data_IF_166418358821
#
_entry.id   IF_166418358821
#
_cell.length_a   1.000
_cell.length_b   1.000
_cell.length_c   1.000
_cell.angle_alpha   90.00
_cell.angle_beta   90.00
_cell.angle_gamma   90.00
#
_symmetry.space_group_name_H-M   'P 1'
#
loop_
_entity.id
_entity.type
_entity.pdbx_description
1 polymer ?
#
# COMPACT_ATOMS: atom_id res chain seq x y z
N UNK A 1 3.31 10.21 -17.08
CA UNK A 1 4.85 11.16 -16.63
C UNK A 1 5.09 10.27 -16.04
N UNK A 2 6.62 10.18 -15.51
CA UNK A 2 7.22 9.79 -14.35
C UNK A 2 6.92 9.53 -13.18
N UNK A 3 7.47 8.47 -12.13
CA UNK A 3 7.42 8.99 -11.06
C UNK A 3 8.81 9.91 -10.87
N UNK A 4 8.69 10.49 -9.69
CA UNK A 4 10.49 11.35 -9.34
C UNK A 4 10.82 10.10 -7.65
N UNK A 5 11.49 10.09 -8.43
CA UNK A 5 12.77 9.54 -6.89
C UNK A 5 14.34 9.49 -6.89
N UNK A 6 15.15 9.43 -5.54
CA UNK A 6 16.39 10.01 -5.50
C UNK A 6 17.11 9.10 -6.48
N UNK A 7 18.00 9.62 -6.75
CA UNK A 7 18.94 9.65 -8.36
C UNK A 7 19.80 8.00 -7.89
N UNK A 8 20.12 7.84 -6.34
CA UNK A 8 20.89 6.58 -6.20
C UNK A 8 19.42 5.52 -4.73
N UNK A 9 18.31 5.81 -5.12
CA UNK A 9 17.54 5.01 -4.67
C UNK A 9 17.72 3.14 -5.48
N UNK A 10 17.85 2.25 -4.62
CA UNK A 10 18.12 0.98 -5.23
C UNK A 10 16.74 -0.03 -6.05
N UNK A 11 15.67 0.79 -6.09
CA UNK A 11 14.44 0.54 -6.49
C UNK A 11 14.49 1.22 -8.47
N UNK A 12 15.53 2.32 -8.18
CA UNK A 12 15.62 2.98 -9.90
C UNK A 12 16.11 2.03 -10.93
N UNK A 13 17.51 1.36 -10.60
CA UNK A 13 18.10 0.21 -11.49
C UNK A 13 16.75 -0.84 -11.81
N UNK A 14 16.15 -1.49 -11.00
CA UNK A 14 15.59 -2.57 -11.40
C UNK A 14 13.98 -1.82 -11.91
N UNK A 15 13.83 -0.59 -11.82
CA UNK A 15 12.40 -0.33 -12.62
C UNK A 15 12.83 0.07 -13.93
N UNK A 16 14.30 1.24 -14.11
CA UNK A 16 14.53 1.48 -15.63
C UNK A 16 14.39 0.20 -16.34
N UNK A 17 15.03 -1.35 -15.62
CA UNK A 17 15.31 -2.74 -16.33
C UNK A 17 13.76 -3.08 -17.00
N UNK A 18 12.99 -3.15 -16.04
CA UNK A 18 11.61 -3.33 -16.38
C UNK A 18 11.20 -2.24 -17.20
N UNK A 19 11.87 -1.49 -18.01
CA UNK A 19 10.75 -0.10 -18.73
C UNK A 19 10.08 0.52 -18.37
N UNK A 20 10.09 0.84 -16.94
CA UNK A 20 9.48 1.78 -16.34
C UNK A 20 10.34 2.89 -16.32
N UNK A 21 9.65 3.97 -16.75
CA UNK A 21 10.48 5.13 -17.09
C UNK A 21 10.35 6.50 -15.54
N UNK A 22 11.61 6.14 -14.82
CA UNK A 22 11.81 7.00 -13.40
C UNK A 22 12.71 8.39 -14.25
N UNK A 23 11.86 9.27 -13.39
CA UNK A 23 12.74 10.30 -13.34
C UNK A 23 13.54 10.82 -12.16
N UNK A 24 14.53 11.58 -12.25
CA UNK A 24 15.50 11.90 -11.10
C UNK A 24 15.24 13.63 -11.22
N UNK A 25 15.93 14.14 -9.80
CA UNK A 25 15.64 15.64 -9.62
C UNK A 25 15.99 16.83 -10.94
N UNK A 26 17.07 16.25 -10.88
CA UNK A 26 17.30 17.20 -12.24
C UNK A 26 16.58 17.30 -13.41
N UNK A 27 15.95 16.32 -13.99
CA UNK A 27 14.49 16.59 -15.20
C UNK A 27 13.45 16.75 -14.71
N UNK A 28 13.12 16.56 -12.95
CA UNK A 28 11.86 17.00 -12.75
C UNK A 28 11.72 18.25 -12.54
N UNK A 29 12.95 19.04 -12.26
CA UNK A 29 12.98 20.52 -12.51
C UNK A 29 13.31 21.27 -12.84
N UNK A 30 13.40 20.45 -14.25
CA UNK A 30 13.04 20.83 -15.85
C UNK A 30 11.81 21.36 -16.94
N UNK A 31 10.57 20.34 -15.82
CA UNK A 31 9.14 20.82 -15.77
C UNK A 31 8.80 21.53 -14.92
N UNK A 32 7.71 22.43 -16.21
CA UNK A 32 7.07 23.25 -15.06
C UNK A 32 5.46 22.32 -14.58
N UNK A 33 5.27 21.70 -14.22
CA UNK A 33 4.51 20.63 -13.33
C UNK A 33 4.50 20.64 -11.73
N UNK A 34 3.29 21.02 -11.19
CA UNK A 34 3.44 20.38 -9.56
C UNK A 34 3.08 18.82 -9.33
N UNK A 35 4.00 18.08 -8.93
CA UNK A 35 3.77 16.72 -9.01
C UNK A 35 2.95 15.89 -7.85
N UNK A 36 2.28 14.93 -7.62
CA UNK A 36 1.61 14.62 -6.12
C UNK A 36 2.59 14.60 -5.73
N UNK A 37 2.40 14.73 -4.03
CA UNK A 37 3.30 14.14 -3.36
C UNK A 37 2.85 13.01 -2.37
N UNK A 38 3.32 12.29 -2.63
CA UNK A 38 2.59 10.95 -1.75
C UNK A 38 3.63 10.42 -0.93
N UNK A 39 2.77 10.61 0.66
CA UNK A 39 4.11 9.90 1.73
C UNK A 39 3.56 8.38 1.54
N UNK A 40 4.66 7.46 1.88
CA UNK A 40 4.79 5.91 2.18
C UNK A 40 5.10 5.84 3.66
N UNK A 41 4.21 5.33 4.63
CA UNK A 41 4.93 4.81 5.76
C UNK A 41 5.18 3.35 5.95
N UNK A 42 6.10 2.88 5.59
CA UNK A 42 6.27 1.40 5.41
C UNK A 42 7.03 0.87 6.46
N UNK A 43 6.06 0.15 7.03
CA UNK A 43 6.29 -0.85 7.83
C UNK A 43 6.57 -2.57 8.13
N UNK A 44 6.92 -2.28 6.81
CA UNK A 44 7.45 -3.46 6.29
C UNK A 44 8.56 -3.72 6.79
N UNK A 45 9.20 -5.27 6.91
CA UNK A 45 10.87 -5.26 7.78
C UNK A 45 11.56 -5.53 6.36
N UNK A 46 11.53 -5.75 5.27
CA UNK A 46 12.59 -5.54 4.51
C UNK A 46 12.06 -4.52 3.40
N UNK A 47 12.30 -3.22 3.55
CA UNK A 47 11.93 -1.80 3.27
C UNK A 47 12.66 -1.84 1.64
N UNK A 48 13.41 -2.34 1.28
CA UNK A 48 13.57 -2.00 -0.37
C UNK A 48 12.73 -3.18 -1.05
N UNK A 49 12.33 -4.09 -0.96
CA UNK A 49 11.05 -4.81 -1.64
C UNK A 49 10.20 -4.01 -1.74
N UNK A 50 10.11 -3.36 -0.68
CA UNK A 50 8.59 -2.77 -0.74
C UNK A 50 8.52 -1.58 -1.41
N UNK A 51 9.42 -0.82 -1.36
CA UNK A 51 10.03 0.23 -1.90
C UNK A 51 10.20 0.04 -3.27
N UNK A 52 10.07 -1.23 -3.90
CA UNK A 52 10.51 -1.43 -5.49
C UNK A 52 8.94 -1.71 -5.87
N UNK A 53 8.06 -2.62 -5.34
CA UNK A 53 6.65 -3.05 -5.37
C UNK A 53 5.56 -1.95 -5.25
N UNK A 54 5.85 -0.82 -4.64
CA UNK A 54 4.80 0.76 -4.45
C UNK A 54 5.13 1.20 -5.91
N UNK A 55 6.73 1.44 -5.67
CA UNK A 55 6.81 2.61 -6.60
C UNK A 55 6.87 2.09 -8.14
N UNK A 56 6.71 0.88 -8.15
CA UNK A 56 6.35 0.15 -9.86
C UNK A 56 4.30 0.20 -9.67
N UNK A 57 3.68 0.07 -8.69
CA UNK A 57 2.52 0.61 -8.64
C UNK A 57 2.30 1.62 -9.05
N UNK A 58 2.62 2.56 -7.89
CA UNK A 58 2.36 4.28 -8.67
C UNK A 58 3.33 4.58 -9.96
N UNK A 59 4.33 4.22 -10.37
CA UNK A 59 4.26 4.56 -11.57
C UNK A 59 3.56 4.47 -12.96
N UNK A 60 2.46 3.40 -12.77
CA UNK A 60 1.58 3.62 -13.65
C UNK A 60 0.42 4.22 -13.94
N UNK A 61 0.97 5.77 -14.26
CA UNK A 61 0.23 7.03 -14.28
C UNK A 61 0.63 7.89 -15.07
N UNK A 62 0.19 8.92 -16.04
CA UNK A 62 0.63 9.94 -16.19
C UNK A 62 0.47 11.20 -15.60
N UNK A 63 0.06 10.62 -14.36
CA UNK A 63 0.73 12.31 -13.50
C UNK A 63 2.44 11.88 -12.83
N UNK A 64 2.78 13.27 -12.79
CA UNK A 64 4.11 12.76 -12.31
C UNK A 64 3.74 13.31 -10.61
N UNK A 65 4.49 12.43 -9.39
CA UNK A 65 4.73 11.38 -8.26
C UNK A 65 5.67 12.12 -7.98
N UNK A 66 5.89 12.62 -6.46
CA UNK A 66 6.97 12.46 -5.46
C UNK A 66 6.69 11.89 -4.58
N UNK A 67 7.52 11.03 -4.38
CA UNK A 67 7.68 9.92 -2.98
C UNK A 67 8.11 10.29 -1.90
N UNK A 68 8.19 10.43 -0.59
CA UNK A 68 8.98 10.57 0.55
C UNK A 68 8.24 9.11 1.17
N UNK A 69 9.01 8.58 1.64
CA UNK A 69 9.37 7.04 2.59
C UNK A 69 9.33 7.93 4.09
N UNK A 70 8.46 7.21 4.84
CA UNK A 70 8.42 7.17 6.06
C UNK A 70 8.67 6.21 7.17
N UNK A 71 9.18 6.36 8.04
CA UNK A 71 9.36 5.35 9.21
C UNK A 71 9.03 5.80 10.23
N UNK A 72 8.98 4.71 11.57
CA UNK A 72 8.11 4.90 12.79
C UNK A 72 9.99 5.29 13.12
N UNK A 73 9.92 6.25 14.52
CA UNK A 73 10.69 6.21 15.52
C UNK A 73 10.96 5.68 16.29
N UNK A 74 9.93 4.92 16.96
CA UNK A 74 9.70 4.64 17.68
C UNK A 74 10.25 2.51 17.60
N UNK A 75 10.74 2.74 16.70
CA UNK A 75 10.95 1.05 15.72
C UNK A 75 12.09 1.10 14.89
N UNK A 76 13.29 0.51 15.82
CA UNK A 76 14.38 0.32 14.59
C UNK A 76 13.99 -1.06 13.28
N UNK A 77 14.66 -0.65 12.52
CA UNK A 77 14.39 -1.93 11.29
C UNK A 77 15.71 -2.72 11.46
N UNK A 78 15.23 -3.83 11.61
CA UNK A 78 16.46 -5.06 11.78
C UNK A 78 16.62 -5.98 10.59
N UNK A 79 16.15 -5.74 9.64
CA UNK A 79 16.69 -6.16 7.79
C UNK A 79 16.30 -5.08 7.01
N UNK A 80 16.85 -3.90 7.50
CA UNK A 80 17.51 -2.59 6.77
C UNK A 80 18.24 -2.18 6.98
N UNK A 81 19.29 -1.86 6.35
CA UNK A 81 20.62 -1.00 7.17
C UNK A 81 20.53 0.02 7.48
N UNK A 82 20.80 0.95 8.52
CA UNK A 82 20.46 1.88 9.15
C UNK A 82 21.05 3.12 8.38
N UNK A 83 22.35 3.01 7.45
CA UNK A 83 22.71 4.21 6.25
C UNK A 83 21.65 4.43 5.34
N UNK A 84 21.03 2.79 4.62
CA UNK A 84 19.88 3.03 4.05
C UNK A 84 18.30 4.03 4.28
N UNK A 85 18.21 3.32 5.87
CA UNK A 85 16.99 4.27 6.40
C UNK A 85 17.07 5.49 6.58
N UNK A 86 18.95 5.88 6.76
CA UNK A 86 19.26 7.79 6.71
C UNK A 86 18.96 8.12 5.80
N UNK A 87 19.20 7.44 5.13
CA UNK A 87 19.21 7.95 3.69
C UNK A 87 18.19 8.98 3.22
N UNK A 88 16.92 7.80 2.92
CA UNK A 88 15.80 7.94 2.03
C UNK A 88 14.83 7.14 2.98
N UNK A 89 15.02 7.73 4.27
CA UNK A 89 13.33 7.67 4.96
C UNK A 89 13.22 9.17 6.15
N UNK A 90 11.99 9.76 5.94
CA UNK A 90 12.02 10.39 7.09
C UNK A 90 11.09 9.73 8.38
N UNK A 91 11.41 10.97 8.93
CA UNK A 91 10.93 10.63 10.62
C UNK A 91 9.26 11.50 10.74
N UNK A 92 8.36 11.13 11.56
CA UNK A 92 7.06 11.84 11.71
C UNK A 92 7.50 13.20 12.10
N UNK A 93 8.66 13.37 12.81
CA UNK A 93 8.96 15.00 12.82
C UNK A 93 9.47 16.15 12.13
N UNK A 94 10.11 15.20 11.21
CA UNK A 94 10.13 16.04 9.52
C UNK A 94 9.15 16.19 8.81
N UNK A 95 8.14 15.75 8.89
CA UNK A 95 6.76 15.65 8.11
C UNK A 95 5.59 16.31 8.67
N UNK A 96 5.84 16.57 9.54
CA UNK A 96 4.40 16.68 10.54
C UNK A 96 4.05 18.24 10.04
N UNK A 97 4.49 19.10 9.83
CA UNK A 97 4.07 21.11 9.56
C UNK A 97 3.27 20.74 7.66
N UNK A 98 3.54 19.60 6.99
CA UNK A 98 3.49 19.78 5.93
C UNK A 98 2.07 19.05 5.22
N UNK A 99 1.95 19.59 4.42
CA UNK A 99 0.90 18.78 3.78
C UNK A 99 1.22 17.71 2.70
N UNK A 100 0.35 16.22 2.22
CA UNK A 100 0.26 15.68 1.35
C UNK A 100 -0.69 15.47 0.18
N UNK A 101 -0.59 14.85 -0.70
CA UNK A 101 -1.70 14.98 -1.88
C UNK A 101 -2.18 13.17 -1.37
N UNK A 102 -1.62 12.23 -1.10
CA UNK A 102 -1.97 10.85 -0.80
C UNK A 102 -0.72 10.34 0.21
N UNK A 103 -1.45 9.09 1.02
CA UNK A 103 -0.72 8.34 1.94
C UNK A 103 -0.82 6.59 1.72
N UNK A 104 0.29 5.97 1.83
CA UNK A 104 -0.14 4.88 1.55
C UNK A 104 0.46 4.41 3.34
N UNK A 105 -0.08 3.52 3.89
CA UNK A 105 0.54 2.35 4.90
C UNK A 105 0.42 1.27 4.76
N UNK A 106 1.57 0.94 4.97
CA UNK A 106 1.82 -0.70 4.20
C UNK A 106 1.40 -1.41 5.38
N UNK A 107 1.68 -2.98 5.38
CA UNK A 107 1.57 -3.91 6.00
C UNK A 107 2.65 -4.04 7.31
N UNK A 108 2.73 -4.89 8.03
CA UNK A 108 3.47 -5.43 9.21
C UNK A 108 3.25 -6.70 9.53
N UNK A 109 4.37 -7.42 10.05
CA UNK A 109 4.04 -9.08 9.90
C UNK A 109 4.01 -9.14 12.19
N UNK A 110 3.30 -8.06 12.70
CA UNK A 110 2.45 -7.54 13.76
C UNK A 110 1.40 -8.76 13.91
N UNK A 111 0.71 -8.98 13.07
CA UNK A 111 -0.69 -9.50 13.03
C UNK A 111 -1.07 -10.03 14.34
N UNK A 112 -0.46 -11.09 14.59
CA UNK A 112 -0.56 -11.61 15.86
C UNK A 112 -0.83 -11.22 17.20
N UNK A 113 -0.44 -9.95 17.29
CA UNK A 113 0.03 -9.29 18.69
C UNK A 113 -1.10 -8.41 18.91
N UNK A 114 -2.13 -8.02 19.74
CA UNK A 114 -2.87 -7.07 20.07
C UNK A 114 -2.36 -5.90 19.64
N UNK A 115 -3.23 -4.36 18.92
CA UNK A 115 -2.90 -3.34 18.46
C UNK A 115 -1.91 -2.84 19.38
N UNK A 116 -2.49 -2.47 20.95
CA UNK A 116 -2.06 -1.73 21.85
C UNK A 116 -0.41 -2.59 21.97
N UNK A 117 -0.27 -3.35 22.25
CA UNK A 117 1.18 -4.68 22.63
C UNK A 117 1.93 -3.85 21.39
N UNK A 118 1.63 -3.93 19.97
CA UNK A 118 2.59 -3.36 18.96
C UNK A 118 3.99 -2.10 19.58
N UNK A 119 4.77 -1.93 19.54
CA UNK A 119 5.51 -0.93 20.34
C UNK A 119 5.81 0.19 19.20
N UNK A 120 5.26 0.65 18.26
CA UNK A 120 4.69 2.04 17.75
C UNK A 120 2.96 2.75 17.61
N UNK A 121 2.74 1.59 18.15
CA UNK A 121 1.08 1.77 17.52
C UNK A 121 0.86 3.70 18.23
N UNK A 122 0.98 3.56 19.28
CA UNK A 122 1.04 5.07 19.87
C UNK A 122 1.19 6.07 18.62
N UNK A 123 2.43 6.06 18.13
CA UNK A 123 3.16 6.68 17.17
C UNK A 123 2.41 6.76 15.91
N UNK A 124 2.08 5.48 15.38
CA UNK A 124 1.15 5.13 14.19
C UNK A 124 -0.71 5.84 14.76
N UNK A 125 -1.53 5.73 15.45
CA UNK A 125 -2.10 6.60 15.78
C UNK A 125 -1.97 7.86 15.70
N UNK A 126 -1.28 8.49 16.23
CA UNK A 126 -0.64 10.04 15.85
C UNK A 126 -0.46 10.43 14.59
N UNK A 127 0.42 9.27 13.70
CA UNK A 127 0.53 9.52 12.15
C UNK A 127 -1.35 9.67 11.39
N UNK A 128 -2.10 8.64 12.27
CA UNK A 128 -3.19 8.49 11.35
C UNK A 128 -4.28 9.60 11.26
N UNK A 129 -4.16 10.08 12.76
CA UNK A 129 -4.96 11.27 13.30
C UNK A 129 -4.82 12.52 12.67
N UNK A 130 -3.26 12.57 12.36
CA UNK A 130 -2.51 13.96 11.28
C UNK A 130 -3.05 13.64 10.04
N UNK A 131 -3.27 12.49 9.39
CA UNK A 131 -3.08 12.23 7.95
C UNK A 131 -4.75 12.71 7.49
N UNK A 132 -6.02 12.56 8.81
CA UNK A 132 -7.01 13.12 8.84
C UNK A 132 -7.07 14.76 7.84
N UNK A 133 -5.94 15.58 8.45
CA UNK A 133 -6.12 17.05 8.37
C UNK A 133 -4.92 17.66 7.09
N UNK A 134 -3.90 16.80 7.27
CA UNK A 134 -3.23 16.71 6.10
C UNK A 134 -2.59 16.00 4.56
N UNK A 135 -3.59 14.88 4.68
CA UNK A 135 -3.48 14.07 3.77
C UNK A 135 -4.92 13.92 3.10
N UNK A 136 -4.78 13.89 1.67
CA UNK A 136 -6.17 14.23 1.14
C UNK A 136 -6.85 12.47 1.17
N UNK A 137 -5.90 11.61 0.45
CA UNK A 137 -6.83 10.42 0.35
C UNK A 137 -5.68 9.01 1.22
N UNK A 138 -5.77 8.73 2.00
CA UNK A 138 -5.11 7.49 2.27
C UNK A 138 -5.41 5.71 2.50
N UNK A 139 -4.48 5.37 1.15
CA UNK A 139 -4.41 3.49 1.09
C UNK A 139 -4.11 2.67 2.75
N UNK A 140 -4.72 1.92 3.22
CA UNK A 140 -4.05 1.29 4.14
C UNK A 140 -3.94 -0.15 3.32
N UNK A 141 -2.62 -0.89 3.73
CA UNK A 141 -2.41 -2.59 2.83
C UNK A 141 -2.51 -3.60 3.72
N UNK A 142 -3.46 -4.37 4.09
CA UNK A 142 -3.04 -5.40 4.98
C UNK A 142 -3.20 -5.33 6.42
N UNK A 143 -2.13 -5.27 7.34
CA UNK A 143 -2.20 -4.96 8.41
C UNK A 143 -2.55 -3.54 8.95
N UNK A 144 -2.19 -2.60 7.92
CA UNK A 144 -2.51 -1.28 7.97
C UNK A 144 -3.73 -0.90 8.06
N UNK A 145 -4.69 -1.99 6.98
CA UNK A 145 -5.58 -1.40 6.67
C UNK A 145 -6.83 -1.93 7.92
N UNK A 146 -6.48 -3.69 8.48
CA UNK A 146 -7.03 -3.24 9.95
C UNK A 146 -6.58 -2.68 11.17
N UNK A 147 -5.33 -2.06 10.96
CA UNK A 147 -4.83 -0.97 11.73
C UNK A 147 -5.84 0.35 12.24
N UNK A 148 -5.71 0.80 10.85
CA UNK A 148 -6.71 1.82 10.54
C UNK A 148 -8.38 1.86 10.57
N UNK A 149 -9.24 0.38 10.25
CA UNK A 149 -10.15 -0.03 10.63
C UNK A 149 -10.70 0.15 12.18
N UNK A 150 -9.55 -0.58 12.60
CA UNK A 150 -9.48 0.02 14.11
C UNK A 150 -9.59 0.68 14.83
N UNK A 151 -8.38 1.63 14.29
CA UNK A 151 -8.75 3.25 15.33
C UNK A 151 -9.64 3.98 14.79
N UNK A 152 -10.27 3.88 13.28
CA UNK A 152 -10.65 5.59 12.68
C UNK A 152 -12.90 4.66 13.14
N UNK A 153 -12.64 3.05 13.31
CA UNK A 153 -13.91 2.66 12.96
C UNK A 153 -14.35 1.77 14.06
N UNK A 154 -13.48 1.53 14.66
CA UNK A 154 -13.64 0.88 16.11
C UNK A 154 -13.77 -1.27 15.22
N UNK A 155 -13.25 -1.12 14.13
CA UNK A 155 -13.78 -2.62 13.75
C UNK A 155 -12.16 -3.49 14.44
N UNK A 156 -13.06 -4.83 14.96
CA UNK A 156 -11.71 -5.37 15.75
C UNK A 156 -11.33 -6.51 14.43
N UNK A 157 -10.58 -7.02 14.40
CA UNK A 157 -9.43 -8.29 14.09
C UNK A 157 -9.71 -9.43 14.48
N UNK A 158 -10.10 -10.49 13.84
CA UNK A 158 -10.38 -11.75 14.33
C UNK A 158 -9.12 -12.66 13.97
N UNK A 159 -8.48 -13.53 14.29
CA UNK A 159 -7.56 -14.70 14.37
C UNK A 159 -8.29 -15.43 13.40
N UNK A 160 -7.70 -16.09 11.99
CA UNK A 160 -7.87 -17.00 11.25
C UNK A 160 -7.88 -18.42 11.87
N UNK A 161 -8.37 -19.39 11.48
CA UNK A 161 -7.84 -21.13 12.19
C UNK A 161 -6.33 -21.12 11.49
N UNK A 162 -5.84 -21.11 10.06
CA UNK A 162 -4.66 -20.93 9.36
C UNK A 162 -4.45 -20.08 8.34
N UNK A 163 -3.07 -19.82 8.20
CA UNK A 163 -2.57 -18.58 7.29
C UNK A 163 -3.52 -18.58 5.77
N UNK A 164 -4.05 -17.48 6.02
CA UNK A 164 -4.62 -16.98 4.38
C UNK A 164 -3.10 -16.74 3.62
N UNK A 165 -2.85 -17.49 2.68
CA UNK A 165 -1.82 -17.40 2.03
C UNK A 165 -2.16 -18.09 0.21
N UNK A 166 -2.10 -17.04 -0.26
CA UNK A 166 -2.00 -17.25 -2.05
C UNK A 166 -2.77 -16.35 -2.92
N UNK A 167 -3.45 -16.89 -4.17
CA UNK A 167 -4.04 -15.96 -4.95
C UNK A 167 -5.38 -16.46 -4.77
N UNK A 168 -6.13 -15.18 -4.65
CA UNK A 168 -7.65 -15.09 -4.51
C UNK A 168 -8.71 -14.42 -5.54
N UNK A 169 -9.44 -15.33 -5.48
CA UNK A 169 -10.53 -14.57 -6.60
C UNK A 169 -11.85 -13.72 -5.94
N UNK A 170 -11.80 -12.75 -6.20
CA UNK A 170 -11.99 -11.62 -5.97
C UNK A 170 -13.58 -11.00 -6.72
N UNK A 171 -14.91 -10.74 -6.51
CA UNK A 171 -16.01 -9.76 -7.19
C UNK A 171 -15.71 -8.92 -6.65
N UNK A 172 -15.94 -7.58 -7.57
CA UNK A 172 -16.73 -5.92 -7.55
C UNK A 172 -17.71 -6.27 -7.14
N UNK A 173 -18.35 -5.68 -5.58
CA UNK A 173 -19.11 -5.19 -5.43
C UNK A 173 -19.98 -4.31 -6.02
N UNK A 174 -19.53 -2.93 -6.41
CA UNK A 174 -20.16 -1.43 -6.72
C UNK A 174 -19.42 -1.27 -7.50
N UNK A 175 -19.62 -1.46 -8.80
CA UNK A 175 -19.29 -0.94 -10.22
C UNK A 175 -19.12 0.48 -10.45
N UNK A 176 -20.11 0.90 -9.60
CA UNK A 176 -20.00 2.68 -10.18
C UNK A 176 -19.31 3.00 -9.26
N UNK A 177 -18.39 2.71 -8.83
CA UNK A 177 -17.35 3.44 -7.45
C UNK A 177 -16.18 3.93 -8.31
N UNK A 178 -15.70 4.78 -8.75
CA UNK A 178 -14.58 5.39 -9.11
C UNK A 178 -13.56 4.07 -9.35
N UNK A 179 -12.69 3.72 -7.60
CA UNK A 179 -11.66 3.14 -6.99
C UNK A 179 -11.61 1.61 -8.19
N UNK A 180 -12.64 1.23 -8.59
CA UNK A 180 -13.24 -0.06 -8.84
C UNK A 180 -13.30 0.12 -10.56
N UNK A 181 -12.83 1.34 -11.34
CA UNK A 181 -13.27 1.75 -13.13
C UNK A 181 -12.27 0.79 -13.43
N UNK A 182 -12.87 -0.12 -14.39
CA UNK A 182 -11.78 -0.91 -15.65
C UNK A 182 -11.38 -2.28 -14.85
N UNK A 183 -11.97 -3.05 -13.50
CA UNK A 183 -11.79 -3.86 -13.09
C UNK A 183 -12.85 -4.92 -13.55
N UNK A 184 -12.84 -6.22 -14.17
CA UNK A 184 -13.10 -7.38 -14.29
C UNK A 184 -14.56 -7.39 -13.18
N UNK A 185 -15.51 -8.25 -13.63
CA UNK A 185 -16.30 -8.48 -12.85
C UNK A 185 -15.67 -9.39 -11.33
N UNK A 186 -14.95 -10.30 -11.99
CA UNK A 186 -14.12 -11.02 -11.37
C UNK A 186 -12.57 -10.98 -11.09
N UNK A 187 -11.85 -11.46 -10.45
CA UNK A 187 -10.19 -10.75 -10.81
C UNK A 187 -9.07 -11.52 -9.42
N UNK A 188 -8.18 -11.52 -9.48
CA UNK A 188 -7.15 -12.29 -8.47
C UNK A 188 -6.69 -11.17 -8.27
N UNK A 189 -6.31 -11.51 -6.59
CA UNK A 189 -5.54 -10.81 -5.15
C UNK A 189 -4.79 -11.43 -4.69
N UNK A 190 -3.44 -11.32 -4.48
CA UNK A 190 -2.39 -11.98 -3.31
C UNK A 190 -3.24 -11.75 -1.63
N UNK A 191 -3.29 -12.54 -1.23
CA UNK A 191 -2.88 -12.51 0.52
C UNK A 191 -2.25 -13.11 1.04
N UNK A 192 -1.81 -12.78 2.52
CA UNK A 192 -0.76 -13.42 3.06
C UNK A 192 -0.93 -12.94 4.47
N UNK A 193 -1.79 -13.68 5.40
CA UNK A 193 -1.89 -12.88 6.68
C UNK A 193 -2.82 -14.37 7.74
N UNK A 194 -2.52 -13.66 9.01
CA UNK A 194 -3.38 -15.17 9.81
C UNK A 194 -4.50 -13.92 10.86
N UNK A 195 -4.57 -12.98 10.25
CA UNK A 195 -5.69 -12.36 11.09
C UNK A 195 -6.79 -11.54 9.67
N UNK A 196 -7.95 -11.31 10.30
CA UNK A 196 -8.88 -10.46 9.54
C UNK A 196 -9.68 -9.50 10.41
N UNK A 197 -10.14 -8.43 9.25
CA UNK A 197 -11.21 -7.54 10.24
C UNK A 197 -12.45 -8.00 10.35
N UNK A 198 -13.22 -7.81 11.35
CA UNK A 198 -14.86 -8.51 11.51
C UNK A 198 -15.75 -8.07 10.34
N UNK A 199 -16.29 -9.03 9.68
CA UNK A 199 -16.93 -8.99 8.67
C UNK A 199 -18.01 -8.11 8.64
N UNK A 200 -18.55 -8.66 10.17
CA UNK A 200 -19.87 -8.42 10.63
C UNK A 200 -20.06 -6.69 10.96
N UNK A 201 -18.61 -6.72 11.37
CA UNK A 201 -18.76 -5.10 11.96
C UNK A 201 -18.43 -3.76 10.56
N UNK A 202 -17.70 -4.74 9.99
CA UNK A 202 -17.58 -3.59 8.71
C UNK A 202 -19.01 -3.55 7.75
N UNK A 203 -19.84 -4.41 7.84
CA UNK A 203 -20.63 -4.33 6.91
C UNK A 203 -22.08 -3.42 8.01
N UNK A 204 -21.98 -3.65 8.81
CA UNK A 204 -22.88 -2.92 10.06
C UNK A 204 -22.24 -1.21 10.23
N UNK A 205 -21.64 -0.54 9.80
CA UNK A 205 -20.70 0.37 9.80
C UNK A 205 -21.35 1.29 8.72
N UNK A 206 -22.26 2.18 8.95
CA UNK A 206 -22.68 2.73 7.74
C UNK A 206 -21.77 3.93 6.90
N UNK A 207 -20.57 3.96 7.32
CA UNK A 207 -19.43 5.17 6.87
C UNK A 207 -18.62 4.16 5.90
N UNK A 208 -18.56 3.17 5.88
CA UNK A 208 -17.83 1.93 5.05
C UNK A 208 -18.58 1.27 4.26
N UNK A 209 -17.81 1.64 3.01
CA UNK A 209 -18.87 0.64 1.70
C UNK A 209 -17.69 -0.66 1.21
N UNK A 210 -17.87 -1.75 1.21
CA UNK A 210 -17.48 -2.88 0.60
C UNK A 210 -17.35 -2.72 -0.95
N UNK A 211 -16.30 -2.54 -1.41
CA UNK A 211 -16.26 -2.47 -2.78
C UNK A 211 -15.65 -3.60 -3.92
N UNK A 212 -15.08 -4.85 -3.19
CA UNK A 212 -14.53 -5.99 -3.82
C UNK A 212 -14.49 -7.16 -2.49
N UNK A 213 -15.48 -8.13 -2.33
CA UNK A 213 -15.24 -9.27 -1.49
C UNK A 213 -14.97 -10.75 -2.20
N UNK A 214 -14.16 -11.64 -1.20
CA UNK A 214 -14.24 -12.84 -1.62
C UNK A 214 -15.12 -14.20 -0.96
N UNK A 215 -15.31 -15.31 -1.53
CA UNK A 215 -16.24 -15.99 -0.72
C UNK A 215 -15.21 -16.63 -0.32
N UNK A 216 -13.76 -17.30 -0.58
CA UNK A 216 -12.67 -18.16 0.02
C UNK A 216 -11.51 -16.81 1.24
N UNK A 217 -11.38 -15.74 0.41
CA UNK A 217 -10.69 -14.37 1.49
C UNK A 217 -11.04 -13.37 2.27
N UNK A 218 -12.91 -13.28 1.96
CA UNK A 218 -13.41 -12.12 2.91
C UNK A 218 -12.66 -11.18 1.86
N UNK A 219 -13.48 -9.97 2.77
CA UNK A 219 -13.31 -8.73 2.37
C UNK A 219 -11.89 -7.88 1.79
N UNK A 220 -12.03 -7.44 0.44
CA UNK A 220 -10.61 -7.73 -0.03
C UNK A 220 -10.61 -5.85 -0.23
N UNK A 221 -11.54 -4.95 -0.25
CA UNK A 221 -11.26 -3.44 -0.23
C UNK A 221 -12.57 -2.82 0.45
N UNK A 222 -12.01 -1.99 0.76
CA UNK A 222 -13.27 -1.40 1.42
C UNK A 222 -13.04 0.19 1.71
N UNK A 223 -14.00 1.16 1.51
CA UNK A 223 -14.13 2.69 1.58
C UNK A 223 -14.66 3.14 2.75
N UNK A 224 -13.97 4.30 2.77
CA UNK A 224 -14.19 4.86 4.06
C UNK A 224 -14.33 6.40 3.94
N UNK A 225 -15.01 6.87 4.63
CA UNK A 225 -15.22 8.61 4.91
C UNK A 225 -15.33 9.29 2.98
N UNK A 226 -16.06 8.57 2.18
CA UNK A 226 -16.07 8.86 0.77
C UNK A 226 -14.78 8.82 -0.08
N UNK A 227 -13.83 8.05 0.60
CA UNK A 227 -12.45 7.78 -0.19
C UNK A 227 -11.25 8.80 0.62
N UNK A 228 -11.49 9.17 1.82
CA UNK A 228 -10.68 9.82 2.72
C UNK A 228 -9.70 8.63 3.20
N UNK A 229 -10.07 7.56 3.46
CA UNK A 229 -9.75 5.97 3.73
C UNK A 229 -10.19 5.01 3.15
N UNK A 230 -9.08 4.33 2.56
CA UNK A 230 -9.55 3.03 1.82
C UNK A 230 -8.37 1.86 2.30
N UNK A 231 -9.14 0.53 2.58
CA UNK A 231 -8.90 -0.47 3.19
C UNK A 231 -8.58 -1.00 2.04
N UNK A 232 -7.62 -1.78 1.70
CA UNK A 232 -6.76 -3.00 1.42
C UNK A 232 -6.65 -4.62 2.06
N UNK A 233 -7.21 -5.69 2.21
CA UNK A 233 -7.27 -6.26 3.48
C UNK A 233 -5.87 -6.80 2.61
N UNK A 234 -5.85 -7.19 1.47
CA UNK A 234 -4.39 -8.31 0.90
C UNK A 234 -3.52 -7.27 0.14
N UNK A 235 -2.64 -7.60 -0.99
CA UNK A 235 -1.33 -7.21 -1.43
C UNK A 235 -1.10 -7.01 -2.92
N UNK A 236 -1.91 -5.72 -3.37
CA UNK A 236 -1.68 -5.52 -4.64
C UNK A 236 -0.59 -5.40 -5.27
N UNK A 237 0.29 -4.75 -3.99
CA UNK A 237 1.59 -4.17 -4.44
C UNK A 237 2.76 -5.71 -4.25
N UNK A 238 2.35 -6.91 -4.18
CA UNK A 238 3.40 -8.02 -4.34
C UNK A 238 3.80 -8.26 -5.93
N UNK A 239 4.95 -8.74 -5.46
CA UNK A 239 5.62 -9.16 -7.19
C UNK A 239 5.76 -11.11 -7.69
N UNK A 240 5.93 -11.21 -8.24
CA UNK A 240 5.27 -12.63 -8.30
C UNK A 240 6.09 -13.57 -7.19
N UNK A 241 7.47 -13.86 -6.48
CA UNK A 241 7.62 -14.20 -6.00
C UNK A 241 8.08 -14.14 -4.56
N UNK A 242 7.12 -12.93 -4.37
CA UNK A 242 6.54 -12.71 -2.79
C UNK A 242 6.59 -13.64 -2.08
N UNK A 243 5.42 -14.18 -2.86
CA UNK A 243 4.67 -15.64 -1.87
C UNK A 243 5.70 -16.27 -1.94
N UNK A 244 6.20 -16.81 -2.58
CA UNK A 244 7.42 -17.94 -2.49
C UNK A 244 8.15 -17.77 -1.79
N UNK A 245 8.84 -16.72 -1.65
CA UNK A 245 9.80 -16.39 -0.64
C UNK A 245 9.11 -16.05 0.68
N UNK A 246 8.13 -16.00 1.24
CA UNK A 246 7.49 -15.97 2.39
C UNK A 246 7.63 -17.51 2.57
N UNK A 247 6.48 -18.35 1.66
CA UNK A 247 6.67 -19.97 1.81
C UNK A 247 7.63 -20.78 2.31
N UNK A 248 8.96 -20.22 1.14
CA UNK A 248 10.35 -20.84 1.35
C UNK A 248 10.59 -20.26 2.74
N UNK A 249 10.81 -19.26 3.31
CA UNK A 249 11.21 -19.03 4.51
C UNK A 249 10.27 -19.28 5.40
N UNK A 250 9.09 -19.85 5.84
CA UNK A 250 8.26 -20.14 6.86
C UNK A 250 8.62 -21.78 7.14
N UNK A 251 8.86 -22.30 5.46
CA UNK A 251 9.61 -23.88 5.61
C UNK A 251 11.23 -24.05 6.62
N UNK A 252 12.16 -22.92 6.11
CA UNK A 252 13.28 -22.68 6.97
C UNK A 252 13.33 -22.68 8.54
N UNK A 253 12.08 -22.09 8.68
CA UNK A 253 11.97 -21.50 10.31
C UNK A 253 11.17 -22.47 10.90
N UNK A 254 10.83 -24.19 10.37
CA UNK A 254 10.85 -25.23 11.06
C UNK A 254 8.89 -25.18 11.31
N UNK A 255 8.30 -24.14 10.20
CA UNK A 255 6.92 -24.15 10.22
C UNK A 255 6.42 -24.70 9.24
N UNK A 256 5.47 -25.60 9.18
CA UNK A 256 4.93 -26.22 7.94
C UNK A 256 4.02 -25.79 7.24
N UNK A 257 4.17 -24.33 6.32
CA UNK A 257 2.50 -23.74 5.84
C UNK A 257 2.23 -24.89 4.69
N UNK A 258 0.93 -24.53 4.47
CA UNK A 258 0.33 -24.86 3.52
C UNK A 258 1.09 -24.17 2.24
N UNK A 259 0.60 -24.70 0.94
CA UNK A 259 1.05 -24.00 -0.47
C UNK A 259 0.22 -22.89 -0.47
N UNK A 260 0.95 -21.66 -0.86
CA UNK A 260 -0.31 -21.16 -1.38
C UNK A 260 -0.84 -21.28 -2.17
N UNK A 261 -2.50 -21.00 -2.12
CA UNK A 261 -3.63 -21.30 -2.77
C UNK A 261 -3.23 -20.68 -4.51
N UNK A 262 -3.66 -21.24 -5.61
CA UNK A 262 -3.75 -20.87 -6.74
C UNK A 262 -2.68 -19.70 -7.50
N UNK A 263 -1.53 -19.97 -7.00
CA UNK A 263 -0.17 -19.26 -6.51
C UNK A 263 0.86 -20.29 -8.09
N UNK A 264 1.39 -21.47 -7.66
CA UNK A 264 2.08 -22.73 -8.48
C UNK A 264 1.28 -23.35 -9.68
N UNK A 265 1.66 -23.40 -10.53
CA UNK A 265 0.73 -24.13 -11.71
C UNK A 265 0.33 -25.51 -11.50
N UNK A 266 -0.14 -25.78 -11.79
CA UNK A 266 -0.48 -27.37 -11.38
C UNK A 266 -0.27 -27.51 -9.79
N UNK A 267 -0.12 -26.99 -8.70
CA UNK A 267 0.68 -26.83 -7.36
C UNK A 267 1.43 -27.41 -7.29
N UNK A 268 2.76 -27.15 -8.25
CA UNK A 268 4.01 -27.41 -7.77
C UNK A 268 5.08 -26.49 -7.50
N UNK A 269 5.45 -26.45 -6.13
CA UNK A 269 6.21 -25.31 -6.31
C UNK A 269 7.88 -24.99 -6.56
N UNK A 270 8.21 -26.10 -7.68
CA UNK A 270 9.12 -26.25 -8.43
C UNK A 270 8.86 -25.40 -9.73
N UNK A 271 7.56 -25.07 -10.20
CA UNK A 271 7.62 -23.98 -11.53
C UNK A 271 7.28 -22.74 -10.79
N UNK A 272 7.57 -22.20 -11.81
CA UNK A 272 7.66 -20.87 -11.82
C UNK A 272 6.04 -19.99 -11.34
N UNK A 273 6.03 -19.32 -10.44
CA UNK A 273 4.45 -18.97 -9.92
C UNK A 273 3.95 -18.16 -11.25
N UNK A 274 2.65 -18.15 -11.45
CA UNK A 274 1.97 -17.22 -12.51
C UNK A 274 1.65 -16.00 -11.49
N UNK A 275 1.64 -14.73 -12.40
CA UNK A 275 1.30 -13.26 -12.02
C UNK A 275 0.15 -13.22 -12.74
N UNK A 276 -1.45 -13.34 -11.96
CA UNK A 276 -2.44 -12.93 -12.10
C UNK A 276 -3.25 -11.59 -11.96
N UNK A 277 -2.39 -10.65 -10.95
CA UNK A 277 -2.99 -9.45 -10.69
C UNK A 277 -2.14 -7.99 -10.25
N UNK A 278 -1.81 -8.04 -11.16
CA UNK A 278 -1.16 -6.84 -11.45
C UNK A 278 -1.52 -6.07 -12.54
N UNK A 279 -2.46 -6.33 -13.14
CA UNK A 279 -3.51 -5.31 -13.95
C UNK A 279 -4.26 -4.66 -13.23
N UNK A 280 -4.63 -5.60 -12.31
CA UNK A 280 -6.15 -5.23 -11.37
C UNK A 280 -5.23 -3.69 -10.72
N UNK A 281 -4.18 -4.45 -9.99
CA UNK A 281 -3.67 -3.77 -8.68
C UNK A 281 -3.16 -2.63 -9.25
N UNK A 282 -2.24 -2.49 -11.07
CA UNK A 282 -1.99 -1.25 -11.16
C UNK A 282 -3.26 -0.05 -11.57
N UNK A 283 -4.67 -1.09 -11.53
CA UNK A 283 -5.95 0.05 -11.74
C UNK A 283 -6.20 0.39 -10.54
N UNK A 284 -5.78 -0.10 -9.48
CA UNK A 284 -6.30 0.13 -8.29
C UNK A 284 -5.52 1.66 -7.86
N UNK A 285 -4.20 1.75 -7.94
CA UNK A 285 -3.34 2.47 -7.68
C UNK A 285 -3.58 3.96 -8.52
N UNK A 286 -3.44 3.27 -10.14
CA UNK A 286 -4.53 4.64 -11.25
C UNK A 286 -5.42 5.44 -10.65
N UNK A 287 -6.43 4.35 -10.36
CA UNK A 287 -7.93 5.30 -9.76
C UNK A 287 -7.99 5.49 -8.66
N UNK A 288 -7.13 5.13 -7.39
CA UNK A 288 -6.56 6.19 -6.27
C UNK A 288 -5.97 7.58 -6.80
N UNK A 289 -4.79 7.36 -7.59
CA UNK A 289 -4.59 8.55 -7.84
C UNK A 289 -4.89 9.66 -8.47
N UNK A 290 -6.11 9.40 -9.40
CA UNK A 290 -6.65 9.96 -10.04
C UNK A 290 -8.27 10.33 -9.73
N UNK A 291 -8.61 9.92 -8.79
CA UNK A 291 -9.87 10.16 -8.39
C UNK A 291 -9.90 10.41 -7.04
N UNK A 292 -9.41 10.16 -6.64
CA UNK A 292 -9.09 9.85 -4.72
C UNK A 292 -8.26 11.22 -4.51
N UNK A 293 -6.60 11.33 -4.99
CA UNK A 293 -5.75 12.17 -5.10
C UNK A 293 -5.74 13.21 -5.92
N UNK A 294 -5.56 13.06 -7.14
CA UNK A 294 -5.32 14.38 -7.57
C UNK A 294 -6.95 15.14 -8.40
N UNK A 295 -7.91 14.60 -7.92
CA UNK A 295 -9.04 15.60 -8.76
C UNK A 295 -10.07 16.30 -7.52
N UNK A 296 -9.45 15.35 -6.04
CA UNK A 296 -10.12 16.15 -4.88
C UNK A 296 -9.00 17.48 -4.18
N UNK A 297 -7.69 16.89 -4.54
CA UNK A 297 -6.80 17.80 -3.34
C UNK A 297 -7.11 19.27 -3.88
N UNK A 298 -7.20 20.06 -3.00
CA UNK A 298 -7.46 21.46 -3.47
C UNK A 298 -6.16 22.25 -4.22
N UNK A 299 -6.15 22.62 -5.40
CA UNK A 299 -5.51 23.49 -6.04
C UNK A 299 -5.44 24.93 -6.28
N UNK A 300 -4.88 26.04 -5.51
CA UNK A 300 -4.85 27.25 -6.02
C UNK A 300 -4.23 27.47 -7.37
N UNK A 301 -4.86 28.16 -8.26
CA UNK A 301 -3.92 28.48 -9.59
C UNK A 301 -3.14 29.73 -9.53
N UNK A 302 -3.42 30.48 -8.14
CA UNK A 302 -3.08 32.04 -7.86
C UNK A 302 -1.65 31.49 -6.70
N UNK A 303 -1.44 30.72 -5.81
CA UNK A 303 -0.44 30.03 -5.54
C UNK A 303 0.64 29.48 -5.98
N UNK A 304 0.03 28.74 -7.22
CA UNK A 304 1.42 27.90 -8.28
C UNK A 304 2.71 28.78 -8.50
N UNK A 305 2.22 30.04 -9.00
CA UNK A 305 3.08 31.12 -9.63
C UNK A 305 4.37 31.31 -8.93
N UNK A 306 4.37 31.74 -7.92
CA UNK A 306 5.43 32.34 -6.92
C UNK A 306 6.36 31.10 -6.00
N UNK A 307 5.62 29.86 -6.00
CA UNK A 307 6.69 28.67 -5.54
C UNK A 307 7.70 28.57 -6.41
N UNK A 308 7.45 28.87 -7.49
CA UNK A 308 8.45 28.15 -8.50
C UNK A 308 9.61 29.03 -9.74
N UNK A 309 9.54 30.43 -9.23
CA UNK A 309 10.65 31.36 -9.55
C UNK A 309 11.52 31.42 -8.94
N UNK A 310 12.37 30.57 -8.29
CA UNK A 310 13.85 31.07 -8.10
C UNK A 310 14.84 30.08 -8.92
#
# INVERSE_FOLDING_TARGET
MPIKIQSDLPAKAELEEENIFVMDENRAISQNIRPLEIIVLNLMPIKQDTELQLLRGLSNTPLQIDVTFLQMSSHVSKNTSASHIKKFYQTFEEIKNNNYDGMIITGAPVEKLEFEEVNYWDELITVMEWSKKHVTSTIHICWGAQAGLYYHYGIRKELLSKKLSGVYKHRVMNRKEPLVRGFDDVFMAPHSRYTQASRQQILDNPRLKVLADSDEAGIYIVLGDGGKEIFVMGHPEYDRLTLDQEYKRDIDKGIEPELPVNYYPDDDCNRKPMLSWRSHANNLYTNWLNYYVYQITPYDLNEGYDNYCI
#
